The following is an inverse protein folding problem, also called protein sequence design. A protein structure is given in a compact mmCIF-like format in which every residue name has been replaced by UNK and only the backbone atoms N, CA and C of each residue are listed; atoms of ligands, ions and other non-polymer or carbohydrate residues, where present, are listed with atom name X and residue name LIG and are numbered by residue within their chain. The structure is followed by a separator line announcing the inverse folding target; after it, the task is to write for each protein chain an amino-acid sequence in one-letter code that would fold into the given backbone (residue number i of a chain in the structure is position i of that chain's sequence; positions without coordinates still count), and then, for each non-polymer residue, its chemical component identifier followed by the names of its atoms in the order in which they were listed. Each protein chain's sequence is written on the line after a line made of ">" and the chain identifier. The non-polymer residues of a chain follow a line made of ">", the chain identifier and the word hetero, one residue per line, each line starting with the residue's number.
data_IF_880871336598
#
_entry.id   IF_880871336598
#
_cell.length_a   1.000
_cell.length_b   1.000
_cell.length_c   1.000
_cell.angle_alpha   90.00
_cell.angle_beta   90.00
_cell.angle_gamma   90.00
#
_symmetry.space_group_name_H-M   'P 1'
#
loop_
_entity.id
_entity.type
_entity.pdbx_description
1 polymer ?
#
# COMPACT_ATOMS: atom_id res chain seq x y z
N UNK A 1 -17.94 16.25 -24.05
CA UNK A 1 -17.10 17.02 -25.32
C UNK A 1 -17.51 18.36 -25.71
N UNK A 2 -17.01 19.52 -25.41
CA UNK A 2 -17.74 21.00 -26.17
C UNK A 2 -17.31 20.53 -27.59
N UNK A 3 -18.28 20.98 -28.35
CA UNK A 3 -18.22 21.17 -29.87
C UNK A 3 -17.21 22.39 -29.81
N UNK A 4 -16.47 22.35 -30.63
CA UNK A 4 -15.30 23.76 -31.04
C UNK A 4 -16.27 24.09 -32.00
N UNK A 5 -17.11 25.03 -31.72
CA UNK A 5 -17.68 26.25 -32.61
C UNK A 5 -17.64 26.56 -34.21
N UNK A 6 -15.32 26.54 -33.82
CA UNK A 6 -14.67 26.50 -35.15
C UNK A 6 -14.26 25.90 -35.89
N UNK A 7 -14.47 24.34 -35.34
CA UNK A 7 -14.16 23.16 -36.63
C UNK A 7 -15.39 23.49 -37.73
N UNK A 8 -16.56 23.46 -37.18
CA UNK A 8 -17.97 23.59 -37.95
C UNK A 8 -17.50 24.98 -39.19
N UNK A 9 -17.09 25.83 -38.45
CA UNK A 9 -17.05 27.07 -38.88
C UNK A 9 -15.84 26.59 -40.51
N UNK A 10 -14.67 25.97 -40.30
CA UNK A 10 -13.91 25.45 -41.03
C UNK A 10 -13.66 24.77 -42.01
N UNK A 11 -15.40 23.68 -41.77
CA UNK A 11 -15.71 22.49 -42.87
C UNK A 11 -16.28 23.20 -43.87
N UNK A 12 -15.92 22.79 -45.30
CA UNK A 12 -16.92 23.56 -46.20
C UNK A 12 -18.35 23.22 -46.39
N UNK A 13 -18.77 23.76 -46.55
CA UNK A 13 -20.32 23.49 -45.64
C UNK A 13 -20.91 23.16 -47.06
N UNK A 14 -21.74 21.70 -47.29
CA UNK A 14 -22.53 21.20 -47.95
C UNK A 14 -23.86 21.99 -48.80
N UNK A 15 -23.50 22.79 -49.56
CA UNK A 15 -24.67 23.56 -50.12
C UNK A 15 -25.41 22.77 -50.86
N UNK A 16 -26.81 22.90 -50.38
CA UNK A 16 -27.94 22.66 -50.80
C UNK A 16 -28.87 22.82 -51.92
N UNK A 17 -28.30 23.88 -52.43
CA UNK A 17 -28.73 24.50 -53.81
C UNK A 17 -27.72 24.94 -54.62
N UNK A 18 -27.56 24.41 -55.50
CA UNK A 18 -26.71 24.81 -56.46
C UNK A 18 -26.80 26.11 -57.37
N UNK A 19 -26.53 27.29 -57.03
CA UNK A 19 -26.25 28.41 -57.24
C UNK A 19 -24.84 28.69 -57.58
N UNK A 20 -24.50 28.55 -58.91
CA UNK A 20 -22.61 28.56 -59.06
C UNK A 20 -22.66 30.33 -58.81
N UNK A 21 -23.51 31.20 -58.68
CA UNK A 21 -23.07 32.38 -57.98
C UNK A 21 -22.77 32.65 -56.98
N UNK A 22 -23.13 31.78 -55.81
CA UNK A 22 -22.24 31.92 -54.52
C UNK A 22 -21.15 31.05 -53.85
N UNK A 23 -20.71 29.80 -54.83
CA UNK A 23 -19.68 28.52 -54.90
C UNK A 23 -18.81 29.49 -54.23
N UNK A 24 -18.25 30.30 -55.26
CA UNK A 24 -17.04 31.08 -55.36
C UNK A 24 -16.83 31.91 -53.84
N UNK A 25 -18.04 32.79 -53.85
CA UNK A 25 -18.14 33.57 -52.60
C UNK A 25 -17.41 32.54 -50.96
N UNK A 26 -18.14 31.42 -51.23
CA UNK A 26 -18.21 30.67 -50.04
C UNK A 26 -17.09 30.05 -49.92
N UNK A 27 -16.90 29.57 -51.24
CA UNK A 27 -14.97 29.12 -50.88
C UNK A 27 -13.80 29.54 -51.20
N UNK A 28 -14.04 30.84 -51.11
CA UNK A 28 -12.56 31.81 -51.26
C UNK A 28 -12.79 32.67 -49.86
N UNK A 29 -13.85 32.68 -49.06
CA UNK A 29 -14.04 33.25 -47.54
C UNK A 29 -13.77 31.75 -46.57
N UNK A 30 -13.99 30.61 -46.92
CA UNK A 30 -13.42 29.33 -46.08
C UNK A 30 -11.67 29.29 -46.30
N UNK A 31 -11.01 29.49 -47.74
CA UNK A 31 -10.13 29.97 -47.70
C UNK A 31 -9.61 31.05 -46.75
N UNK A 32 -9.59 32.09 -47.12
CA UNK A 32 -9.59 33.31 -46.18
C UNK A 32 -9.43 32.89 -44.40
N UNK A 33 -10.39 32.22 -44.33
CA UNK A 33 -10.58 31.92 -42.58
C UNK A 33 -9.58 30.73 -42.32
N UNK A 34 -9.11 30.04 -42.98
CA UNK A 34 -8.01 29.37 -42.50
C UNK A 34 -6.71 29.91 -43.29
N UNK A 35 -6.35 30.37 -43.98
CA UNK A 35 -5.37 31.32 -44.10
C UNK A 35 -4.79 32.11 -42.74
N UNK A 36 -6.16 33.05 -42.30
CA UNK A 36 -6.44 33.74 -41.13
C UNK A 36 -6.16 32.80 -39.52
N UNK A 37 -5.67 31.30 -39.70
CA UNK A 37 -5.60 30.45 -38.68
C UNK A 37 -4.18 30.35 -38.79
N UNK A 38 -3.79 30.02 -39.79
CA UNK A 38 -2.38 29.39 -40.05
C UNK A 38 -1.41 30.14 -38.63
N UNK A 39 -1.22 31.61 -38.74
CA UNK A 39 -0.07 32.52 -37.75
C UNK A 39 -0.77 32.47 -36.11
N UNK A 40 -2.03 32.15 -36.16
CA UNK A 40 -2.30 31.49 -34.44
C UNK A 40 -2.06 30.68 -33.83
N UNK A 41 -2.13 29.51 -35.08
CA UNK A 41 -1.29 28.13 -34.55
C UNK A 41 0.62 28.15 -34.49
N UNK A 42 0.74 28.79 -35.66
CA UNK A 42 2.73 29.14 -35.37
C UNK A 42 2.96 30.18 -34.19
N UNK A 43 1.67 30.76 -33.72
CA UNK A 43 2.08 31.47 -32.60
C UNK A 43 2.04 30.60 -31.30
N UNK A 44 0.82 30.02 -31.17
CA UNK A 44 0.81 29.08 -30.18
C UNK A 44 1.82 27.77 -30.12
N UNK A 45 2.18 27.23 -31.50
CA UNK A 45 3.19 26.53 -31.32
C UNK A 45 4.86 26.47 -30.48
N UNK A 46 5.01 28.29 -30.90
CA UNK A 46 6.44 28.90 -30.51
C UNK A 46 6.17 29.02 -29.28
N UNK A 47 4.66 29.76 -28.93
CA UNK A 47 5.07 29.61 -27.13
C UNK A 47 4.80 28.53 -26.44
N UNK A 48 4.17 27.22 -27.08
CA UNK A 48 4.51 25.79 -26.19
C UNK A 48 5.72 25.03 -26.31
N UNK A 49 6.32 25.82 -27.07
CA UNK A 49 7.90 25.63 -27.22
C UNK A 49 8.45 25.89 -26.05
N UNK A 50 8.47 27.40 -26.30
CA UNK A 50 8.85 27.80 -24.83
C UNK A 50 8.83 27.67 -23.56
N UNK A 51 7.32 27.86 -23.12
CA UNK A 51 7.00 26.88 -22.28
C UNK A 51 7.61 25.44 -21.83
N UNK A 52 7.98 24.64 -22.86
CA UNK A 52 8.27 23.35 -22.49
C UNK A 52 9.78 23.61 -21.96
N UNK A 53 10.47 24.79 -22.83
CA UNK A 53 11.98 24.91 -22.30
C UNK A 53 12.30 25.22 -21.01
N UNK A 54 10.95 25.92 -20.40
CA UNK A 54 11.10 26.40 -19.33
C UNK A 54 10.12 25.25 -18.53
N UNK A 55 10.22 23.99 -18.49
CA UNK A 55 9.96 23.24 -17.81
C UNK A 55 8.25 23.80 -17.29
N UNK A 56 7.41 24.81 -18.38
CA UNK A 56 6.47 25.07 -17.70
C UNK A 56 5.10 24.00 -18.37
N UNK A 57 4.75 22.38 -18.10
CA UNK A 57 4.41 21.87 -19.23
C UNK A 57 3.26 21.70 -19.37
N UNK A 58 2.26 22.49 -17.86
CA UNK A 58 0.83 21.92 -17.94
C UNK A 58 0.35 23.58 -18.84
N UNK A 59 1.19 24.57 -18.97
CA UNK A 59 0.83 25.21 -20.10
C UNK A 59 1.48 25.19 -21.42
N UNK A 60 2.20 24.87 -21.31
CA UNK A 60 2.47 24.21 -23.01
C UNK A 60 1.50 23.06 -23.24
N UNK A 61 0.99 22.54 -22.69
CA UNK A 61 0.16 21.25 -23.11
C UNK A 61 -1.74 22.09 -23.03
N UNK A 62 -1.58 23.22 -22.62
CA UNK A 62 -2.87 24.13 -22.94
C UNK A 62 -2.77 24.53 -24.00
N UNK A 63 -1.46 24.97 -24.48
CA UNK A 63 -1.45 25.47 -26.06
C UNK A 63 -1.84 24.48 -27.08
N UNK A 64 -1.13 23.12 -26.66
CA UNK A 64 -1.59 22.12 -27.44
C UNK A 64 -2.73 22.13 -27.93
N UNK A 65 -3.05 21.70 -26.64
CA UNK A 65 -4.95 21.58 -26.64
C UNK A 65 -5.68 22.74 -27.82
N UNK A 66 -5.72 23.61 -27.17
CA UNK A 66 -6.10 25.09 -28.29
C UNK A 66 -5.78 25.11 -29.38
N UNK A 67 -4.66 24.55 -30.17
CA UNK A 67 -3.91 24.35 -31.03
C UNK A 67 -4.97 22.93 -31.89
N UNK A 68 -5.39 21.81 -31.32
CA UNK A 68 -5.85 20.88 -31.41
C UNK A 68 -7.55 21.20 -31.74
N UNK A 69 -8.16 21.94 -30.92
CA UNK A 69 -9.82 22.19 -30.60
C UNK A 69 -9.61 23.25 -32.33
N UNK A 70 -8.63 24.19 -32.28
CA UNK A 70 -8.76 24.95 -33.44
C UNK A 70 -8.69 24.38 -34.75
N UNK A 71 -7.69 23.34 -35.10
CA UNK A 71 -7.26 22.26 -35.89
C UNK A 71 -7.47 21.42 -35.76
N UNK A 72 -8.06 20.48 -35.13
CA UNK A 72 -8.17 18.88 -35.43
C UNK A 72 -7.70 17.78 -36.72
N UNK A 73 -8.30 18.36 -37.95
CA UNK A 73 -7.45 17.87 -38.37
C UNK A 73 -5.88 18.18 -39.37
N UNK A 74 -5.58 19.04 -38.19
CA UNK A 74 -3.82 19.32 -38.13
C UNK A 74 -2.94 18.65 -37.42
N UNK A 75 -2.20 17.42 -37.95
CA UNK A 75 -1.01 16.87 -36.80
C UNK A 75 -0.17 18.15 -35.99
N UNK A 76 -0.26 19.30 -36.16
CA UNK A 76 0.58 20.14 -35.76
C UNK A 76 0.92 19.98 -34.39
N UNK A 77 -1.11 20.23 -33.72
CA UNK A 77 -1.56 20.49 -32.72
C UNK A 77 -1.07 18.68 -31.58
N UNK A 78 -1.01 17.64 -32.12
CA UNK A 78 -1.01 16.26 -31.67
C UNK A 78 0.83 15.90 -31.82
N UNK A 79 1.51 16.74 -32.30
CA UNK A 79 2.66 16.63 -32.39
C UNK A 79 3.06 17.39 -31.23
N UNK A 80 2.88 18.61 -30.79
CA UNK A 80 3.01 19.32 -30.25
C UNK A 80 3.26 18.91 -28.68
N UNK A 81 1.76 18.17 -28.73
CA UNK A 81 1.40 17.69 -26.89
C UNK A 81 2.59 16.65 -26.97
N UNK A 82 2.72 15.53 -28.01
CA UNK A 82 3.57 14.48 -27.75
C UNK A 82 4.85 14.63 -27.49
N UNK A 83 5.60 15.85 -28.00
CA UNK A 83 6.51 16.71 -27.71
C UNK A 83 6.80 17.10 -26.47
N UNK A 84 5.83 17.51 -25.53
CA UNK A 84 5.65 17.79 -24.37
C UNK A 84 5.91 16.78 -23.37
N UNK A 85 5.09 15.41 -23.82
CA UNK A 85 5.09 14.37 -22.92
C UNK A 85 6.63 13.48 -22.83
N UNK A 86 7.18 13.70 -24.52
CA UNK A 86 8.51 12.95 -24.44
C UNK A 86 9.33 13.60 -23.77
N UNK A 87 9.80 14.73 -23.98
CA UNK A 87 10.31 15.65 -22.80
C UNK A 87 10.12 15.35 -21.10
N UNK A 88 9.03 14.96 -21.00
CA UNK A 88 9.01 14.65 -20.05
C UNK A 88 9.11 13.02 -19.79
N UNK A 89 9.68 12.67 -20.16
CA UNK A 89 9.79 10.67 -20.52
C UNK A 89 8.51 9.93 -20.20
N UNK A 90 7.44 10.59 -20.54
CA UNK A 90 5.88 9.98 -20.69
C UNK A 90 5.74 9.00 -22.09
N UNK A 91 6.16 8.07 -22.33
CA UNK A 91 6.22 7.17 -23.68
C UNK A 91 4.51 6.99 -23.77
N UNK A 92 3.79 6.15 -22.93
CA UNK A 92 2.69 5.77 -22.87
C UNK A 92 2.13 6.88 -23.58
N UNK A 93 1.81 8.14 -22.86
CA UNK A 93 1.17 9.02 -23.26
C UNK A 93 1.19 10.02 -24.90
N UNK A 94 2.32 9.77 -24.97
CA UNK A 94 2.93 10.02 -26.39
C UNK A 94 2.42 8.94 -27.35
N UNK A 95 2.62 7.57 -27.12
CA UNK A 95 1.96 6.79 -28.23
C UNK A 95 0.29 6.73 -27.65
N UNK A 96 -0.40 7.59 -26.82
CA UNK A 96 -2.27 7.71 -26.92
C UNK A 96 -2.27 8.69 -27.57
N UNK A 97 -1.72 10.19 -27.54
CA UNK A 97 -1.92 11.12 -28.56
C UNK A 97 -1.90 10.84 -29.83
N UNK A 98 -0.67 10.40 -30.52
CA UNK A 98 0.04 9.79 -31.92
C UNK A 98 -1.30 9.09 -32.11
N UNK A 99 -1.58 8.03 -31.56
CA UNK A 99 -2.88 7.28 -31.98
C UNK A 99 -4.07 7.88 -32.61
N UNK A 100 -4.10 8.40 -31.35
CA UNK A 100 -5.71 9.31 -31.71
C UNK A 100 -5.37 10.43 -33.18
N UNK A 101 -4.35 10.92 -32.70
CA UNK A 101 -4.17 12.03 -33.62
C UNK A 101 -4.22 11.40 -35.39
N UNK A 102 -3.58 10.64 -35.50
CA UNK A 102 -3.70 9.83 -36.69
C UNK A 102 -4.66 8.95 -37.32
N UNK A 103 -5.51 8.77 -35.96
CA UNK A 103 -6.87 8.45 -36.79
C UNK A 103 -7.90 9.71 -37.29
N UNK A 104 -7.55 10.74 -36.99
CA UNK A 104 -8.45 11.98 -37.43
C UNK A 104 -7.45 12.68 -38.53
N UNK A 105 -6.40 13.20 -38.38
CA UNK A 105 -5.66 14.26 -39.01
C UNK A 105 -5.51 13.24 -40.76
N UNK A 106 -5.14 14.54 -41.83
CA UNK A 106 -5.28 14.26 -42.98
C UNK A 106 -3.79 13.63 -43.42
N UNK A 107 -4.12 12.13 -44.21
CA UNK A 107 -2.97 11.58 -44.35
C UNK A 107 -2.21 12.08 -45.18
N UNK A 108 -2.94 13.51 -45.97
CA UNK A 108 -1.58 13.96 -47.11
C UNK A 108 -0.96 14.94 -46.58
N UNK A 109 -1.39 15.12 -45.20
CA UNK A 109 -0.32 16.53 -44.46
C UNK A 109 1.14 16.14 -44.59
N UNK A 110 1.72 17.34 -44.44
CA UNK A 110 2.82 17.32 -44.46
C UNK A 110 3.62 16.69 -43.42
N UNK A 111 3.00 16.92 -42.14
CA UNK A 111 3.44 17.20 -40.99
C UNK A 111 2.84 15.13 -40.49
N UNK A 112 2.10 14.43 -41.46
CA UNK A 112 1.91 13.32 -40.84
C UNK A 112 2.90 12.08 -40.94
N UNK A 113 3.96 11.83 -41.72
CA UNK A 113 4.68 11.22 -41.12
C UNK A 113 5.85 11.85 -40.05
N UNK A 114 5.71 12.66 -39.27
CA UNK A 114 6.54 13.17 -38.23
C UNK A 114 5.30 12.92 -36.90
N UNK A 115 4.35 12.44 -37.08
CA UNK A 115 3.52 12.04 -36.02
C UNK A 115 3.47 10.65 -35.93
N UNK A 116 3.34 10.26 -37.29
CA UNK A 116 3.63 8.43 -37.06
C UNK A 116 5.43 8.08 -36.59
N UNK A 117 6.30 8.90 -36.58
CA UNK A 117 7.86 8.65 -36.44
C UNK A 117 7.68 9.19 -34.86
N UNK A 118 6.80 10.02 -34.38
CA UNK A 118 6.82 10.40 -33.00
C UNK A 118 6.59 8.56 -32.09
N UNK A 119 5.02 8.27 -32.87
CA UNK A 119 4.32 7.48 -32.17
C UNK A 119 5.78 5.98 -32.28
N UNK A 120 6.65 5.81 -33.25
CA UNK A 120 7.49 4.60 -33.44
C UNK A 120 8.65 4.98 -32.11
N UNK A 121 9.15 5.91 -32.29
CA UNK A 121 10.63 6.59 -31.68
C UNK A 121 9.68 6.43 -29.82
N UNK A 122 8.83 6.48 -29.01
CA UNK A 122 8.05 6.00 -28.23
C UNK A 122 7.42 4.55 -28.05
N UNK A 123 7.15 3.82 -28.89
CA UNK A 123 7.02 2.50 -28.74
C UNK A 123 8.69 2.00 -28.38
N UNK A 124 9.82 2.38 -29.38
CA UNK A 124 10.60 1.86 -28.97
C UNK A 124 11.55 2.35 -27.47
N UNK A 125 11.38 3.40 -27.31
CA UNK A 125 12.00 3.91 -25.84
C UNK A 125 10.69 3.23 -24.85
N UNK A 126 9.66 2.93 -25.19
CA UNK A 126 8.98 2.75 -24.09
C UNK A 126 9.59 0.78 -23.82
N UNK A 127 9.89 0.11 -25.37
CA UNK A 127 10.56 -1.21 -25.11
C UNK A 127 11.79 -1.08 -24.11
N UNK A 128 12.50 0.19 -24.28
CA UNK A 128 14.05 0.36 -23.73
C UNK A 128 14.01 -0.11 -22.22
N UNK A 129 13.85 -0.86 -21.75
CA UNK A 129 13.98 -0.97 -19.69
C UNK A 129 15.56 -0.79 -19.71
N UNK A 130 15.81 0.84 -19.15
CA UNK A 130 16.97 1.24 -18.34
C UNK A 130 16.57 0.63 -16.88
N UNK A 131 17.37 0.41 -16.25
CA UNK A 131 18.03 -0.41 -15.50
C UNK A 131 18.33 0.88 -14.77
N UNK A 132 18.68 1.65 -14.18
CA UNK A 132 19.66 2.73 -14.22
C UNK A 132 20.16 2.87 -12.38
N UNK A 133 19.13 2.16 -11.96
CA UNK A 133 19.34 1.72 -10.53
C UNK A 133 20.50 0.18 -10.08
N UNK A 134 20.56 -0.48 -11.31
CA UNK A 134 22.26 -1.55 -11.32
C UNK A 134 22.79 -0.41 -11.43
N UNK A 135 22.99 0.43 -11.88
CA UNK A 135 24.28 1.47 -11.96
C UNK A 135 24.41 1.89 -11.05
N UNK A 136 23.57 2.40 -10.31
CA UNK A 136 24.21 3.41 -9.33
C UNK A 136 24.41 3.04 -8.07
N UNK A 137 25.58 3.24 -7.79
CA UNK A 137 26.54 2.40 -6.31
C UNK A 137 25.19 1.96 -4.95
N UNK A 138 25.42 0.71 -4.51
CA UNK A 138 24.59 0.18 -3.66
C UNK A 138 24.55 1.14 -2.32
N UNK A 139 25.56 1.88 -1.85
CA UNK A 139 25.72 2.36 -0.89
C UNK A 139 24.62 3.83 -0.92
N UNK A 140 24.53 4.17 -1.96
CA UNK A 140 23.48 5.67 -2.80
C UNK A 140 22.22 5.09 -2.40
N UNK A 141 21.59 3.90 -3.52
CA UNK A 141 20.56 3.33 -3.50
C UNK A 141 19.76 3.21 -1.81
N UNK A 142 21.23 2.74 -1.34
CA UNK A 142 20.26 2.09 0.19
C UNK A 142 20.32 3.41 1.39
N UNK A 143 20.80 4.41 1.47
CA UNK A 143 21.12 5.18 2.02
C UNK A 143 20.45 6.76 1.86
N UNK A 144 20.17 6.68 0.57
CA UNK A 144 19.47 8.34 -0.18
C UNK A 144 18.88 8.07 -0.54
N UNK A 145 18.88 7.13 -1.97
CA UNK A 145 17.18 7.02 -3.03
C UNK A 145 16.08 6.24 -1.79
N UNK A 146 16.47 4.90 -1.78
CA UNK A 146 15.14 4.45 -0.82
C UNK A 146 14.29 5.15 0.14
N UNK A 147 15.23 5.33 1.21
CA UNK A 147 14.42 6.64 2.41
C UNK A 147 13.80 8.01 1.52
N UNK A 148 14.16 8.49 0.60
CA UNK A 148 13.69 9.51 -0.27
C UNK A 148 12.21 8.94 -0.75
N UNK A 149 12.29 7.73 -1.64
CA UNK A 149 11.00 7.40 -2.29
C UNK A 149 9.88 6.89 -1.05
N UNK A 150 10.55 5.99 -0.05
CA UNK A 150 9.90 4.98 1.02
C UNK A 150 9.26 5.50 1.83
N UNK A 151 10.45 6.04 2.99
CA UNK A 151 9.88 6.96 3.88
C UNK A 151 9.60 5.75 4.99
N UNK A 152 8.35 5.63 5.79
CA UNK A 152 7.75 4.74 6.59
C UNK A 152 6.96 3.39 5.71
N UNK A 153 7.46 3.02 5.13
CA UNK A 153 6.82 2.02 3.91
C UNK A 153 6.00 1.11 4.60
N UNK A 154 4.69 1.73 4.78
CA UNK A 154 3.35 0.88 4.83
C UNK A 154 2.66 0.53 3.23
N UNK A 155 2.93 -1.02 2.85
CA UNK A 155 2.52 -1.08 1.52
C UNK A 155 1.08 -1.02 1.90
N UNK A 156 -0.05 -0.18 1.19
CA UNK A 156 -1.61 -0.76 1.41
C UNK A 156 -1.90 -1.29 -0.20
N UNK A 157 -2.68 -2.36 0.02
CA UNK A 157 -3.22 -2.81 -1.15
C UNK A 157 -4.74 -1.86 -2.31
N UNK A 158 -4.79 -0.60 -1.52
CA UNK A 158 -5.73 0.28 -2.83
C UNK A 158 -4.68 0.72 -3.33
N UNK A 159 -3.56 1.58 -2.47
CA UNK A 159 -2.59 2.27 -3.35
C UNK A 159 -1.62 1.90 -4.26
N UNK A 160 -1.50 2.17 -5.54
CA UNK A 160 -0.39 1.81 -6.31
C UNK A 160 1.14 2.16 -6.14
N UNK A 161 1.85 1.49 -5.84
CA UNK A 161 3.44 1.59 -5.38
C UNK A 161 4.58 1.43 -6.37
N UNK A 162 4.23 2.65 -7.44
CA UNK A 162 4.94 2.80 -8.69
C UNK A 162 6.27 1.96 -8.52
N UNK A 163 6.89 2.41 -7.56
CA UNK A 163 8.10 2.37 -7.48
C UNK A 163 9.01 0.88 -7.37
N UNK A 164 8.00 -0.05 -6.62
CA UNK A 164 8.35 -1.58 -6.95
C UNK A 164 8.21 -2.24 -8.23
N UNK A 165 7.76 -1.48 -9.31
CA UNK A 165 7.79 -1.63 -10.76
C UNK A 165 8.27 -0.99 -11.73
N UNK A 166 9.59 -0.85 -11.14
CA UNK A 166 10.43 0.44 -11.59
C UNK A 166 11.25 -0.86 -12.60
N UNK A 167 12.33 -1.51 -11.76
CA UNK A 167 13.37 -2.72 -12.38
C UNK A 167 13.06 -3.97 -10.97
N UNK A 168 13.21 -5.37 -11.27
CA UNK A 168 13.64 -6.10 -10.40
C UNK A 168 14.58 -5.70 -9.01
N UNK A 169 15.68 -4.88 -9.83
CA UNK A 169 16.99 -4.77 -9.15
C UNK A 169 16.66 -3.80 -8.21
N UNK A 170 15.30 -2.52 -8.45
CA UNK A 170 15.39 -1.44 -7.40
C UNK A 170 14.47 -2.71 -6.46
N UNK A 171 13.78 -3.69 -6.75
CA UNK A 171 12.91 -3.98 -5.54
C UNK A 171 13.21 -4.82 -4.76
N UNK A 172 14.17 -5.49 -5.12
CA UNK A 172 15.52 -6.63 -4.41
C UNK A 172 16.08 -5.50 -3.81
N UNK A 173 16.94 -4.52 -3.91
CA UNK A 173 17.22 -3.76 -2.62
C UNK A 173 16.37 -2.89 -1.83
N UNK A 174 14.96 -3.04 -2.44
CA UNK A 174 14.18 -2.25 -1.80
C UNK A 174 13.63 -2.96 -0.07
N UNK A 175 13.25 -4.61 -0.87
CA UNK A 175 13.60 -5.64 0.35
C UNK A 175 14.45 -5.99 1.10
N UNK A 176 15.70 -5.86 0.62
CA UNK A 176 16.93 -5.37 1.53
C UNK A 176 16.89 -4.89 2.12
N UNK A 177 16.74 -3.57 1.96
CA UNK A 177 16.78 -2.45 2.83
C UNK A 177 15.63 -2.82 4.03
N UNK A 178 14.98 -3.13 3.83
CA UNK A 178 13.54 -3.17 5.08
C UNK A 178 13.52 -4.44 5.76
N UNK A 179 14.75 -5.31 5.30
CA UNK A 179 14.12 -6.99 5.57
C UNK A 179 13.35 -7.93 5.15
N UNK A 180 11.79 -6.97 4.35
CA UNK A 180 10.89 -7.72 4.37
C UNK A 180 10.43 -6.81 3.65
N UNK A 181 8.80 -7.00 3.43
CA UNK A 181 7.49 -5.96 3.30
C UNK A 181 6.58 -6.37 4.34
N UNK A 182 6.54 -4.83 4.62
CA UNK A 182 5.14 -4.92 5.42
C UNK A 182 3.70 -4.63 4.08
N UNK A 183 2.89 -4.99 4.59
CA UNK A 183 2.02 -4.82 3.52
C UNK A 183 0.33 -4.74 4.75
N UNK A 184 -0.13 -3.87 4.28
CA UNK A 184 -2.29 -3.58 4.97
C UNK A 184 -2.71 -4.28 4.09
N UNK A 185 -3.81 -4.93 4.28
CA UNK A 185 -5.23 -4.87 3.63
C UNK A 185 -6.17 -4.19 4.44
N UNK A 186 -6.48 -2.93 4.02
CA UNK A 186 -7.75 -1.97 4.68
C UNK A 186 -8.97 -2.69 4.24
N UNK A 187 -9.70 -2.17 5.06
CA UNK A 187 -11.23 -2.77 5.21
C UNK A 187 -11.96 -2.59 3.64
N UNK A 188 -11.66 -2.59 2.82
CA UNK A 188 -12.41 -3.08 1.37
C UNK A 188 -11.82 -4.15 1.38
N UNK A 189 -12.16 -5.68 1.81
CA UNK A 189 -12.57 -6.85 1.30
C UNK A 189 -12.67 -7.02 0.11
N UNK A 190 -13.19 -6.29 -1.00
CA UNK A 190 -13.21 -6.49 -2.47
C UNK A 190 -11.78 -6.06 -3.30
N UNK A 191 -10.95 -5.55 -2.21
CA UNK A 191 -10.02 -4.91 -2.86
C UNK A 191 -9.44 -5.88 -3.73
N UNK A 192 -8.36 -5.56 -4.37
CA UNK A 192 -7.86 -6.00 -5.37
C UNK A 192 -6.35 -6.86 -5.02
N UNK A 193 -6.56 -7.64 -4.44
CA UNK A 193 -5.41 -8.59 -3.83
C UNK A 193 -4.48 -9.16 -4.83
N UNK A 194 -4.31 -8.80 -6.10
CA UNK A 194 -3.25 -8.54 -6.72
C UNK A 194 -1.80 -8.38 -6.69
N UNK A 195 -1.76 -6.92 -6.30
CA UNK A 195 -0.38 -6.58 -5.40
C UNK A 195 0.03 -7.41 -4.47
N UNK A 196 -0.88 -8.29 -3.52
CA UNK A 196 -0.10 -9.27 -2.17
C UNK A 196 -0.23 -10.31 -2.47
N UNK A 197 -0.58 -10.99 -3.81
CA UNK A 197 0.18 -12.34 -4.56
C UNK A 197 0.79 -11.89 -5.17
N UNK A 198 1.43 -11.02 -6.26
CA UNK A 198 2.48 -10.91 -6.74
C UNK A 198 3.60 -10.64 -6.07
N UNK A 199 3.56 -9.81 -4.69
CA UNK A 199 4.75 -9.72 -3.79
C UNK A 199 4.52 -11.08 -2.62
N UNK A 200 3.53 -11.73 -2.60
CA UNK A 200 4.01 -12.55 -1.49
C UNK A 200 5.11 -13.17 -0.56
N UNK A 201 5.99 -13.70 -1.55
CA UNK A 201 7.01 -14.07 -1.45
C UNK A 201 7.88 -13.29 -0.92
N UNK A 202 8.08 -12.12 -0.48
CA UNK A 202 8.71 -11.20 0.13
C UNK A 202 7.98 -10.11 1.25
N UNK A 203 6.82 -11.06 1.58
CA UNK A 203 5.99 -10.02 2.31
C UNK A 203 6.49 -10.52 4.05
N UNK A 204 7.26 -9.50 4.96
CA UNK A 204 7.34 -10.42 5.90
C UNK A 204 6.48 -9.91 7.23
N UNK A 205 6.17 -8.92 6.80
CA UNK A 205 4.59 -8.72 7.74
C UNK A 205 3.81 -8.24 7.33
N UNK A 206 2.49 -9.10 7.51
CA UNK A 206 0.46 -8.77 6.84
C UNK A 206 -0.22 -8.36 7.71
N UNK A 207 -0.54 -7.32 7.76
CA UNK A 207 -1.57 -6.44 8.55
C UNK A 207 -3.15 -6.72 8.01
N UNK A 208 -4.31 -7.20 8.13
CA UNK A 208 -5.44 -7.26 8.05
C UNK A 208 -6.60 -6.44 8.47
N UNK A 209 -6.79 -5.40 8.56
CA UNK A 209 -7.68 -4.29 9.24
C UNK A 209 -8.81 -5.00 9.34
N UNK A 210 -9.76 -6.35 8.51
CA UNK A 210 -11.13 -6.09 8.72
C UNK A 210 -10.85 -7.73 7.73
N UNK A 211 -11.39 -9.08 8.66
CA UNK A 211 -11.77 -10.32 7.84
C UNK A 211 -13.34 -10.73 8.81
N UNK A 212 -14.32 -10.21 7.36
CA UNK A 212 -15.22 -10.69 7.95
C UNK A 212 -16.35 -11.97 7.59
N UNK A 213 -15.80 -11.80 6.24
CA UNK A 213 -16.63 -13.01 5.16
C UNK A 213 -15.37 -13.65 4.63
N UNK A 214 -16.24 -15.08 4.70
CA UNK A 214 -15.86 -16.23 3.85
C UNK A 214 -14.42 -16.92 4.40
N UNK A 215 -13.21 -17.15 2.97
CA UNK A 215 -12.22 -18.30 2.82
C UNK A 215 -11.14 -16.95 2.66
N UNK A 216 -11.51 -16.04 2.29
CA UNK A 216 -10.39 -14.89 1.21
C UNK A 216 -9.21 -15.08 1.50
N UNK A 217 -8.70 -14.66 3.31
CA UNK A 217 -7.61 -14.68 3.63
C UNK A 217 -6.99 -16.21 3.88
N UNK A 218 -8.01 -17.18 4.35
CA UNK A 218 -7.15 -18.53 4.26
C UNK A 218 -6.69 -19.02 2.71
N UNK A 219 -7.50 -18.39 1.61
CA UNK A 219 -7.13 -18.91 0.36
C UNK A 219 -6.07 -17.98 -0.12
N UNK A 220 -5.59 -16.93 0.39
CA UNK A 220 -4.73 -16.56 -0.11
C UNK A 220 -2.96 -16.51 0.66
N UNK A 221 -3.43 -16.81 1.93
CA UNK A 221 -2.49 -17.74 2.51
C UNK A 221 -1.97 -19.28 1.90
N UNK A 222 -3.07 -20.07 1.75
CA UNK A 222 -3.07 -20.90 1.10
C UNK A 222 -2.44 -21.34 -0.32
N UNK A 223 -2.84 -20.49 -0.94
CA UNK A 223 -2.80 -20.77 -2.83
C UNK A 223 -1.47 -20.07 -3.25
N UNK A 224 -0.76 -19.22 -2.40
CA UNK A 224 0.81 -18.31 -2.36
C UNK A 224 1.44 -18.29 -1.92
N UNK A 225 2.87 -18.21 -2.26
CA UNK A 225 4.01 -18.35 -1.28
C UNK A 225 4.20 -17.18 -0.45
N UNK A 226 3.90 -17.40 0.92
CA UNK A 226 4.09 -16.22 2.25
C UNK A 226 5.59 -16.90 2.87
N UNK A 227 6.91 -17.60 2.17
CA UNK A 227 7.94 -18.34 2.78
C UNK A 227 8.75 -17.14 3.40
N UNK A 228 8.12 -15.41 3.57
CA UNK A 228 9.06 -14.48 4.12
C UNK A 228 7.95 -14.23 5.27
N UNK A 229 6.99 -14.36 5.17
CA UNK A 229 5.83 -14.27 6.06
C UNK A 229 5.92 -14.42 7.76
N UNK A 230 6.36 -13.67 8.87
CA UNK A 230 7.07 -13.75 9.80
C UNK A 230 5.90 -13.38 10.80
N UNK A 231 5.20 -12.07 10.51
CA UNK A 231 4.19 -11.54 11.05
C UNK A 231 2.74 -11.18 10.59
N UNK A 232 1.71 -11.92 11.40
CA UNK A 232 0.39 -11.86 11.00
C UNK A 232 -0.49 -11.04 11.86
N UNK A 233 -0.86 -9.67 11.38
CA UNK A 233 -1.63 -9.04 12.45
C UNK A 233 -3.19 -9.03 11.89
N UNK A 234 -4.55 -8.96 12.60
CA UNK A 234 -5.65 -8.91 12.33
C UNK A 234 -6.43 -8.10 13.12
N UNK A 235 -6.55 -6.97 13.01
CA UNK A 235 -7.35 -5.94 13.79
C UNK A 235 -8.67 -6.44 14.03
N UNK A 236 -9.57 -6.78 13.12
CA UNK A 236 -10.75 -7.49 13.35
C UNK A 236 -11.00 -8.68 12.44
N UNK A 237 -11.57 -9.32 13.21
CA UNK A 237 -11.74 -10.71 12.69
C UNK A 237 -13.08 -10.97 13.13
N UNK A 238 -14.48 -11.75 12.79
CA UNK A 238 -15.76 -12.11 12.43
C UNK A 238 -15.43 -13.41 13.18
N UNK A 239 -16.78 -14.11 14.39
CA UNK A 239 -16.58 -15.22 14.58
C UNK A 239 -16.66 -16.18 13.28
N UNK A 240 -17.34 -16.23 12.55
CA UNK A 240 -17.51 -16.90 11.31
C UNK A 240 -16.82 -17.52 10.47
N UNK A 241 -15.25 -16.25 10.36
CA UNK A 241 -14.05 -16.79 9.90
C UNK A 241 -12.77 -17.57 10.75
N UNK A 242 -13.39 -17.70 11.93
CA UNK A 242 -12.02 -18.21 12.70
C UNK A 242 -11.60 -19.36 12.42
N UNK A 243 -12.31 -20.55 12.49
CA UNK A 243 -12.28 -21.85 11.90
C UNK A 243 -11.61 -22.19 10.53
N UNK A 244 -11.43 -20.87 9.58
CA UNK A 244 -11.23 -21.29 8.41
C UNK A 244 -9.82 -20.30 8.32
N UNK A 245 -9.50 -19.36 9.38
CA UNK A 245 -8.42 -18.29 9.92
C UNK A 245 -7.20 -19.82 10.28
N UNK A 246 -7.62 -20.83 11.18
CA UNK A 246 -6.67 -21.24 12.03
C UNK A 246 -6.38 -22.60 10.97
N UNK A 247 -7.44 -22.87 10.24
CA UNK A 247 -7.05 -23.74 9.10
C UNK A 247 -5.75 -23.56 8.10
N UNK A 248 -6.10 -22.25 7.71
CA UNK A 248 -5.26 -21.41 6.61
C UNK A 248 -3.52 -21.29 7.48
N UNK A 249 -3.50 -21.16 9.08
CA UNK A 249 -2.53 -20.89 9.12
C UNK A 249 -1.49 -21.96 9.16
N UNK A 250 -2.19 -23.03 9.11
CA UNK A 250 -1.06 -24.38 8.68
C UNK A 250 -0.28 -24.08 7.77
N UNK A 251 -0.72 -23.14 6.58
CA UNK A 251 0.13 -22.59 5.18
C UNK A 251 1.59 -21.77 5.59
N UNK A 252 1.00 -21.42 6.72
CA UNK A 252 2.33 -20.52 7.48
C UNK A 252 2.66 -21.09 8.54
N UNK A 253 2.49 -21.83 9.21
CA UNK A 253 2.53 -22.38 10.16
C UNK A 253 4.30 -22.54 10.84
N UNK A 254 5.27 -23.31 10.02
CA UNK A 254 6.60 -22.99 10.33
C UNK A 254 7.15 -21.60 10.36
N UNK A 255 6.35 -20.78 9.53
CA UNK A 255 7.23 -19.38 9.24
C UNK A 255 6.69 -18.42 10.20
N UNK A 256 5.54 -18.33 10.59
CA UNK A 256 5.40 -17.10 11.93
C UNK A 256 5.69 -17.05 12.72
N UNK A 257 6.26 -16.35 13.73
CA UNK A 257 6.54 -15.86 14.61
C UNK A 257 5.77 -14.78 15.60
N UNK A 258 5.10 -14.33 15.29
CA UNK A 258 4.12 -13.39 15.79
C UNK A 258 2.93 -13.18 15.27
N UNK A 259 1.43 -13.16 16.20
CA UNK A 259 0.54 -13.22 15.37
C UNK A 259 -0.54 -12.64 16.56
N UNK A 260 -0.84 -11.68 15.95
CA UNK A 260 -2.00 -10.47 16.29
C UNK A 260 -3.66 -11.04 15.97
N UNK A 261 -4.31 -11.61 16.80
CA UNK A 261 -5.60 -10.85 16.71
C UNK A 261 -6.21 -10.17 17.49
N UNK A 262 -7.30 -9.39 16.87
CA UNK A 262 -8.39 -8.60 17.69
C UNK A 262 -9.88 -9.16 16.99
N UNK A 263 -10.37 -9.93 18.27
CA UNK A 263 -11.89 -10.11 17.83
C UNK A 263 -12.90 -9.79 18.96
N UNK A 264 -14.03 -9.13 18.03
CA UNK A 264 -15.27 -8.89 18.70
C UNK A 264 -16.64 -9.37 19.41
N UNK A 265 -16.37 -10.79 18.61
CA UNK A 265 -17.18 -11.61 18.96
C UNK A 265 -17.58 -12.38 19.90
N UNK A 266 -18.84 -13.11 20.74
CA UNK A 266 -18.56 -13.76 21.70
C UNK A 266 -18.04 -15.12 21.81
N UNK A 267 -17.36 -15.29 20.36
CA UNK A 267 -17.01 -16.71 20.10
C UNK A 267 -15.54 -16.60 20.58
N UNK A 268 -14.82 -17.82 21.87
CA UNK A 268 -13.92 -17.58 21.98
C UNK A 268 -12.83 -18.02 21.13
N UNK A 269 -11.31 -17.59 20.90
CA UNK A 269 -10.23 -17.97 19.86
C UNK A 269 -9.78 -19.21 20.65
N UNK A 270 -9.57 -20.19 19.81
CA UNK A 270 -8.72 -21.37 20.30
C UNK A 270 -7.34 -21.58 20.47
N UNK A 271 -7.35 -20.68 21.59
CA UNK A 271 -5.64 -20.48 21.82
C UNK A 271 -4.89 -21.72 21.53
N UNK A 272 -5.46 -22.73 22.52
CA UNK A 272 -4.55 -24.48 22.15
C UNK A 272 -4.47 -24.58 20.52
N UNK A 273 -5.17 -24.41 20.03
CA UNK A 273 -5.44 -24.71 18.77
C UNK A 273 -4.18 -23.74 17.58
N UNK A 274 -4.56 -22.73 17.64
CA UNK A 274 -3.48 -21.53 17.14
C UNK A 274 -2.34 -22.05 17.87
N UNK A 275 -1.83 -22.33 18.88
CA UNK A 275 -0.56 -22.72 19.31
C UNK A 275 0.03 -24.12 19.15
N UNK A 276 -0.82 -24.82 18.60
CA UNK A 276 -0.59 -25.97 18.32
C UNK A 276 -0.18 -26.09 16.71
N UNK A 277 -0.91 -24.69 15.86
CA UNK A 277 -0.68 -24.75 14.33
C UNK A 277 0.51 -23.66 14.34
N UNK A 278 1.18 -23.48 14.78
CA UNK A 278 2.29 -22.16 15.15
C UNK A 278 3.18 -22.83 15.49
N UNK A 279 3.64 -23.70 16.14
CA UNK A 279 4.63 -24.25 16.96
C UNK A 279 5.91 -22.91 17.02
N UNK A 280 6.24 -22.31 15.94
CA UNK A 280 7.52 -21.19 15.95
C UNK A 280 6.97 -20.05 16.54
N UNK A 281 5.45 -20.11 16.98
CA UNK A 281 5.43 -18.15 17.60
C UNK A 281 6.23 -18.24 18.51
N UNK A 282 6.73 -17.08 18.84
CA UNK A 282 7.23 -16.36 19.77
C UNK A 282 6.62 -14.90 20.80
N UNK A 283 5.49 -14.55 19.79
CA UNK A 283 4.51 -13.44 20.56
C UNK A 283 3.30 -13.95 19.86
N UNK A 284 2.11 -13.91 20.90
CA UNK A 284 0.66 -13.95 20.59
C UNK A 284 -0.01 -12.87 21.15
N UNK A 285 -0.83 -11.70 20.41
CA UNK A 285 -1.36 -11.35 21.26
C UNK A 285 -2.93 -11.15 20.91
N UNK A 286 -3.61 -11.39 21.63
CA UNK A 286 -5.11 -11.82 21.46
C UNK A 286 -6.12 -10.63 22.45
N UNK A 287 -7.12 -9.71 21.23
CA UNK A 287 -7.77 -9.08 22.01
C UNK A 287 -9.32 -9.97 21.83
N UNK A 288 -10.37 -10.07 23.07
CA UNK A 288 -11.40 -10.81 23.01
C UNK A 288 -12.17 -10.35 23.96
N UNK A 289 -13.52 -9.99 23.91
CA UNK A 289 -14.98 -9.35 25.13
C UNK A 289 -14.83 -10.12 26.15
N UNK A 290 -14.53 -11.59 26.25
CA UNK A 290 -14.64 -12.50 27.29
C UNK A 290 -12.98 -13.37 27.85
N UNK A 291 -12.48 -13.24 28.97
CA UNK A 291 -11.60 -14.18 29.55
C UNK A 291 -11.41 -15.13 28.63
N UNK A 292 -10.02 -15.22 28.05
CA UNK A 292 -9.30 -16.36 27.40
C UNK A 292 -9.63 -17.21 28.57
N UNK A 293 -10.06 -18.46 28.91
CA UNK A 293 -10.00 -19.31 29.40
C UNK A 293 -8.70 -20.14 29.35
N UNK A 294 -7.76 -20.01 29.70
CA UNK A 294 -6.13 -20.38 29.68
C UNK A 294 -6.48 -21.68 30.56
N UNK A 295 -6.89 -21.89 31.75
CA UNK A 295 -7.24 -22.54 32.16
C UNK A 295 -7.45 -24.05 31.83
N UNK A 296 -8.62 -23.98 30.82
CA UNK A 296 -9.05 -25.07 30.00
C UNK A 296 -7.79 -25.82 29.22
N UNK A 297 -7.09 -24.73 28.83
CA UNK A 297 -5.73 -25.22 27.85
C UNK A 297 -5.54 -26.65 28.72
N UNK A 298 -4.73 -27.82 27.51
CA UNK A 298 -4.13 -28.84 27.98
C UNK A 298 -2.88 -28.65 28.88
N UNK A 299 -2.43 -29.61 29.51
CA UNK A 299 -1.07 -28.91 30.04
C UNK A 299 0.03 -29.54 28.99
N UNK A 300 0.01 -28.96 27.97
CA UNK A 300 0.91 -28.94 26.98
C UNK A 300 2.09 -27.44 27.31
N UNK A 301 3.02 -27.66 26.98
CA UNK A 301 4.19 -26.48 27.29
C UNK A 301 4.19 -25.85 25.42
N UNK A 302 4.29 -24.30 25.62
CA UNK A 302 4.99 -23.55 24.49
C UNK A 302 6.37 -22.81 24.89
N UNK A 303 7.04 -23.25 24.92
CA UNK A 303 8.25 -22.84 25.53
C UNK A 303 9.21 -22.20 24.62
N UNK A 304 8.74 -21.68 23.40
CA UNK A 304 9.19 -20.28 22.19
C UNK A 304 8.48 -18.96 22.56
N UNK A 305 7.19 -19.44 23.31
CA UNK A 305 6.63 -17.99 23.24
C UNK A 305 7.22 -17.27 24.23
N UNK A 306 7.73 -16.32 24.24
CA UNK A 306 8.15 -14.86 25.22
C UNK A 306 6.75 -14.18 25.47
N UNK A 307 6.07 -13.78 24.66
CA UNK A 307 5.14 -12.69 24.59
C UNK A 307 4.03 -13.34 24.43
N UNK A 308 3.12 -12.95 25.46
CA UNK A 308 1.67 -13.21 25.60
C UNK A 308 0.89 -12.32 25.65
N UNK A 309 -0.27 -11.40 25.44
CA UNK A 309 -0.90 -10.46 25.56
C UNK A 309 -2.53 -11.28 25.06
N UNK A 310 -3.33 -10.66 26.26
CA UNK A 310 -4.61 -11.60 26.39
C UNK A 310 -5.39 -10.34 27.24
N UNK A 311 -6.15 -9.57 26.19
CA UNK A 311 -6.90 -8.41 26.85
C UNK A 311 -8.28 -8.75 26.62
N UNK A 312 -8.82 -9.10 28.19
CA UNK A 312 -10.28 -9.52 28.64
C UNK A 312 -11.17 -8.44 29.10
N UNK A 313 -12.25 -8.30 29.51
CA UNK A 313 -12.98 -7.69 30.07
C UNK A 313 -13.24 -8.23 32.00
N UNK A 314 -12.84 -9.42 31.70
CA UNK A 314 -13.29 -10.58 32.32
C UNK A 314 -11.81 -10.09 33.80
N UNK A 315 -11.82 -10.45 34.94
CA UNK A 315 -10.78 -10.20 36.54
C UNK A 315 -9.95 -11.95 35.83
N UNK A 316 -8.46 -11.81 36.21
CA UNK A 316 -7.27 -12.88 36.20
C UNK A 316 -7.44 -13.54 38.05
N UNK A 317 -7.67 -14.87 37.69
CA UNK A 317 -7.46 -15.51 39.00
C UNK A 317 -6.07 -15.74 39.22
N UNK A 318 -5.45 -15.82 40.54
CA UNK A 318 -4.25 -16.31 40.92
C UNK A 318 -4.06 -17.59 39.77
N UNK A 319 -5.07 -19.06 40.20
CA UNK A 319 -5.16 -20.04 39.48
C UNK A 319 -5.13 -19.98 38.16
N UNK A 320 -5.52 -19.10 36.92
CA UNK A 320 -5.26 -19.03 35.94
C UNK A 320 -3.60 -17.92 35.57
N UNK A 321 -3.31 -17.13 36.56
CA UNK A 321 -2.09 -16.87 36.53
C UNK A 321 -0.93 -18.10 36.53
N UNK A 322 -1.18 -18.92 37.78
CA UNK A 322 -0.11 -20.25 38.01
C UNK A 322 -0.25 -21.27 36.54
N UNK A 323 -1.66 -20.69 36.17
CA UNK A 323 -1.78 -21.92 35.15
C UNK A 323 -0.89 -21.63 33.55
N UNK A 324 -0.95 -20.24 33.31
CA UNK A 324 -0.55 -19.68 32.25
C UNK A 324 1.61 -19.74 32.59
N UNK A 325 1.82 -19.33 33.45
CA UNK A 325 3.54 -19.70 33.64
C UNK A 325 3.93 -21.40 33.37
N UNK A 326 2.87 -22.04 34.16
CA UNK A 326 3.21 -23.90 33.86
C UNK A 326 2.85 -23.73 32.25
N UNK A 327 2.87 -23.59 31.35
CA UNK A 327 2.17 -23.51 29.89
C UNK A 327 2.98 -23.09 29.35
N UNK A 328 3.36 -21.83 29.53
CA UNK A 328 4.43 -20.81 28.53
C UNK A 328 5.80 -20.62 29.49
N UNK A 329 6.53 -21.85 30.12
CA UNK A 329 7.99 -21.39 30.84
C UNK A 329 8.77 -20.74 30.52
N UNK A 330 9.04 -19.57 29.55
CA UNK A 330 9.70 -19.01 28.47
C UNK A 330 8.93 -17.32 28.48
N UNK A 331 7.86 -17.37 29.16
CA UNK A 331 7.54 -15.81 28.72
C UNK A 331 8.17 -14.69 29.63
N UNK A 332 8.24 -13.52 29.20
CA UNK A 332 8.90 -12.76 29.33
C UNK A 332 8.61 -11.52 29.87
N UNK A 333 7.38 -11.48 28.69
CA UNK A 333 6.32 -10.02 28.62
C UNK A 333 5.18 -10.63 28.78
N UNK A 334 4.34 -10.30 29.37
CA UNK A 334 2.80 -10.64 29.70
C UNK A 334 2.20 -9.50 30.24
N UNK A 335 0.66 -8.50 29.61
CA UNK A 335 -0.34 -8.25 29.96
C UNK A 335 -1.56 -8.60 30.19
N UNK A 336 -1.39 -8.50 31.73
CA UNK A 336 -2.49 -9.04 31.97
C UNK A 336 -4.20 -8.38 31.82
N UNK A 337 -5.28 -8.91 31.68
CA UNK A 337 -6.30 -8.28 32.00
C UNK A 337 -6.28 -7.68 33.41
N UNK A 338 -7.93 -7.15 33.53
CA UNK A 338 -7.79 -6.40 34.92
C UNK A 338 -7.62 -7.04 36.23
N UNK A 339 -6.96 -6.61 36.77
CA UNK A 339 -6.73 -7.47 38.10
C UNK A 339 -7.06 -7.00 39.76
N UNK A 340 -8.20 -7.12 39.92
CA UNK A 340 -9.27 -6.63 41.30
C UNK A 340 -8.31 -6.53 42.62
N UNK A 341 -7.62 -7.99 42.64
CA UNK A 341 -6.52 -8.47 44.11
C UNK A 341 -5.43 -8.01 43.99
N UNK A 342 -4.39 -7.19 44.34
CA UNK A 342 -3.60 -6.92 44.63
C UNK A 342 -2.70 -7.81 45.17
N UNK A 343 -3.30 -9.27 45.79
CA UNK A 343 -2.50 -10.16 45.85
C UNK A 343 -2.33 -11.17 44.42
N UNK A 344 -3.24 -10.86 43.35
CA UNK A 344 -2.83 -12.12 42.34
C UNK A 344 -1.46 -11.40 41.55
N UNK A 345 -1.53 -9.90 41.59
CA UNK A 345 0.07 -9.01 41.18
C UNK A 345 1.08 -9.53 42.25
N UNK A 346 0.95 -9.49 43.20
CA UNK A 346 1.74 -10.19 43.96
C UNK A 346 2.15 -11.59 43.91
N UNK A 347 1.42 -12.28 43.31
CA UNK A 347 1.62 -13.71 43.13
C UNK A 347 2.18 -13.54 41.67
N UNK A 348 1.42 -13.32 40.80
CA UNK A 348 2.11 -13.04 39.57
C UNK A 348 3.73 -13.13 40.08
N UNK A 349 4.31 -12.03 40.47
CA UNK A 349 5.83 -11.33 40.72
C UNK A 349 6.36 -12.83 41.57
N UNK A 350 5.98 -13.17 42.48
CA UNK A 350 6.72 -14.64 43.41
C UNK A 350 6.74 -15.35 42.23
N UNK A 351 5.60 -15.93 41.51
CA UNK A 351 6.07 -16.92 40.39
C UNK A 351 6.59 -16.93 39.48
N UNK A 352 6.89 -15.26 38.42
CA UNK A 352 7.14 -15.28 37.40
C UNK A 352 8.68 -13.96 37.86
N UNK A 353 9.60 -14.39 38.75
CA UNK A 353 10.71 -13.62 38.96
C UNK A 353 11.42 -13.37 37.87
N UNK A 354 11.54 -13.87 36.44
CA UNK A 354 12.11 -13.76 35.49
C UNK A 354 11.15 -13.03 34.55
N UNK A 355 10.10 -12.72 34.98
CA UNK A 355 9.58 -11.48 34.17
C UNK A 355 9.94 -10.46 33.90
N UNK A 356 10.15 -9.21 32.71
CA UNK A 356 10.59 -8.83 32.73
C UNK A 356 9.62 -7.48 32.53
N UNK A 357 8.47 -8.10 31.70
CA UNK A 357 7.38 -6.63 31.61
C UNK A 357 6.12 -7.24 31.37
N UNK A 358 5.65 -6.85 32.97
CA UNK A 358 4.70 -7.08 33.65
C UNK A 358 3.58 -6.27 33.38
N UNK A 359 2.44 -6.00 32.85
CA UNK A 359 1.56 -4.55 32.04
C UNK A 359 0.15 -5.42 33.42
N UNK A 360 -0.81 -4.45 33.51
CA UNK A 360 -2.17 -4.44 34.18
C UNK A 360 -2.86 -4.16 33.27
N UNK A 361 -3.89 -4.10 32.87
CA UNK A 361 -4.97 -3.08 32.62
C UNK A 361 -6.25 -2.96 33.29
N UNK A 362 -5.80 -1.51 34.00
CA UNK A 362 -7.23 -0.67 34.96
C UNK A 362 -8.10 -0.06 33.76
N UNK A 363 -9.19 -0.90 34.16
CA UNK A 363 -10.23 0.08 32.93
C UNK A 363 -10.40 1.72 33.25
N UNK A 364 -9.63 1.99 32.10
CA UNK A 364 -9.33 3.85 32.26
C UNK A 364 -8.02 4.32 32.63
N UNK A 365 -6.85 3.33 32.61
CA UNK A 365 -5.66 3.56 32.75
C UNK A 365 -4.56 2.38 32.97
N UNK A 366 -3.77 3.05 31.50
CA UNK A 366 -2.79 1.75 31.64
C UNK A 366 -1.80 1.53 32.58
N UNK A 367 -1.58 1.27 33.84
CA UNK A 367 -0.61 0.63 34.81
C UNK A 367 0.33 -0.53 34.42
N UNK A 368 1.38 -0.15 33.48
CA UNK A 368 2.76 -0.68 33.10
C UNK A 368 3.42 -0.66 34.45
N UNK A 369 3.76 -2.21 34.92
CA UNK A 369 4.58 -2.25 35.64
C UNK A 369 6.35 -2.91 35.29
N UNK A 370 7.13 -1.91 35.24
CA UNK A 370 8.37 -2.19 34.68
C UNK A 370 9.40 -3.23 35.83
N UNK A 371 9.31 -4.15 35.57
CA UNK A 371 10.36 -4.83 36.92
C UNK A 371 12.08 -4.58 35.96
N UNK A 372 12.36 -2.88 36.28
CA UNK A 372 13.81 -3.14 36.16
C UNK A 372 14.74 -3.68 37.37
N UNK A 373 15.19 -4.43 36.59
CA UNK A 373 16.37 -5.26 37.57
C UNK A 373 17.39 -3.76 37.29
N UNK A 374 17.87 -2.80 38.58
CA UNK A 374 18.69 -2.24 38.58
C UNK A 374 19.57 -1.99 37.70
N UNK A 375 18.97 -1.10 36.20
CA UNK A 375 20.17 -0.16 35.79
C UNK A 375 20.19 1.44 36.09
N UNK A 376 20.27 2.19 36.79
CA UNK A 376 20.34 3.61 36.95
C UNK A 376 20.22 4.61 35.32
N UNK A 377 19.37 5.10 34.65
CA UNK A 377 18.68 6.02 34.33
C UNK A 377 17.55 6.17 33.36
N UNK A 378 15.77 6.02 33.92
CA UNK A 378 15.47 6.33 33.20
C UNK A 378 14.04 6.93 34.52
N UNK A 379 13.00 7.61 34.85
CA UNK A 379 12.16 7.52 35.76
C UNK A 379 10.76 6.95 35.41
N UNK A 380 10.95 5.25 35.93
CA UNK A 380 10.05 4.77 35.88
C UNK A 380 9.77 4.03 37.33
N UNK A 381 9.08 4.00 38.00
CA UNK A 381 8.42 3.89 39.25
C UNK A 381 8.46 2.05 39.46
N UNK A 382 9.46 1.70 40.28
CA UNK A 382 10.07 0.60 40.36
C UNK A 382 8.84 0.36 41.76
N UNK A 383 8.05 -1.06 41.33
CA UNK A 383 7.13 -1.80 42.05
C UNK A 383 7.28 -2.07 43.52
N UNK A 384 8.44 -1.89 44.17
CA UNK A 384 9.09 -2.24 45.26
C UNK A 384 8.80 -0.54 46.26
N UNK A 385 8.85 0.33 45.32
CA UNK A 385 8.82 1.44 45.46
C UNK A 385 7.50 1.63 46.34
N UNK A 386 6.42 1.49 45.61
CA UNK A 386 5.00 1.75 45.60
C UNK A 386 4.13 0.53 46.83
N UNK A 387 5.04 -0.34 46.75
CA UNK A 387 4.25 -1.23 47.93
C UNK A 387 4.76 -1.03 49.30
N UNK A 388 5.72 -0.34 49.24
CA UNK A 388 6.44 0.18 50.07
C UNK A 388 5.58 1.76 51.03
N UNK A 389 5.09 2.12 50.34
CA UNK A 389 4.77 3.64 50.59
C UNK A 389 3.20 3.77 50.89
N UNK A 390 2.28 1.99 50.92
CA UNK A 390 1.36 2.04 51.65
C UNK A 390 1.10 1.32 52.62
N UNK A 391 2.56 1.24 53.72
CA UNK A 391 2.71 0.58 55.00
C UNK A 391 2.56 1.83 55.97
N UNK A 392 2.49 2.33 55.42
CA UNK A 392 2.82 4.08 56.21
C UNK A 392 1.11 4.88 56.13
#
# INVERSE_FOLDING_TARGET
>A
MAYSTWTDLCKQPTLKASSAKYAKPVYDSTIQLHQSLEPILSALNRHAIGLTKCTNYDAALRDADLMQQLSPSSPLGYIREATIYSEQGKQLEVIRICNHGLSIVDTMDTHYDTLQRAKMDAEQQQSKRIDFISQVPLDIVMTTLIPMFTGDLVLHSSKPTLFLHVSNVWRDRIIQHFGGLFFQIGDDEDANLSRVIVLSHCIEELEVDYYSKGTWLGDLLRNHDFCSLQELHITYASPNCIDHLISSLKSVSNILTQFTIAHDGNTMLPIEEILVTCPNLVSLNITQPNAADISSLSMTTWPKLTTLTTSSDDVITCDEVMAIGKRFPSLNSHHFASCEEMESIRIALDYYPWMNNIGFHEFGRDLALVSTMMVADTKTLGLRDLLSARDT
#
